data_IF_106179026577
#
_entry.id   IF_106179026577
#
_cell.length_a   1.000
_cell.length_b   1.000
_cell.length_c   1.000
_cell.angle_alpha   90.00
_cell.angle_beta   90.00
_cell.angle_gamma   90.00
#
_symmetry.space_group_name_H-M   'P 1'
#
loop_
_entity.id
_entity.type
_entity.pdbx_description
1 polymer ?
#
# COMPACT_ATOMS: atom_id res chain seq x y z
N UNK A 1 -13.25 -8.79 21.00
CA UNK A 1 -13.11 -7.88 19.89
C UNK A 1 -13.73 -7.10 20.32
N UNK A 2 -12.77 -6.07 19.90
CA UNK A 2 -13.07 -4.51 20.20
C UNK A 2 -13.18 -3.78 18.83
N UNK A 3 -13.99 -3.20 18.63
CA UNK A 3 -14.48 -2.57 16.88
C UNK A 3 -13.73 -1.38 16.64
N UNK A 4 -13.00 -0.57 15.42
CA UNK A 4 -12.38 0.06 15.62
C UNK A 4 -12.94 0.41 13.98
N UNK A 5 -13.23 2.15 14.00
CA UNK A 5 -13.97 2.49 12.62
C UNK A 5 -12.11 3.15 11.89
N UNK A 6 -11.97 2.08 10.93
CA UNK A 6 -11.26 3.10 10.16
C UNK A 6 -10.89 3.44 8.69
N UNK A 7 -10.31 4.17 7.82
CA UNK A 7 -10.54 4.56 6.74
C UNK A 7 -11.48 5.00 6.21
N UNK A 8 -12.12 5.88 6.39
CA UNK A 8 -13.05 6.93 6.74
C UNK A 8 -12.99 7.69 5.43
N UNK A 9 -13.92 7.75 4.29
CA UNK A 9 -14.01 8.51 3.12
C UNK A 9 -13.96 10.19 3.21
N UNK A 10 -13.11 10.96 2.87
CA UNK A 10 -12.96 12.63 2.94
C UNK A 10 -14.47 13.00 2.99
N UNK A 11 -15.29 12.72 2.04
CA UNK A 11 -16.80 12.68 1.36
C UNK A 11 -17.60 11.67 1.07
N UNK A 12 -18.55 11.89 1.89
CA UNK A 12 -19.17 10.53 2.26
C UNK A 12 -20.34 10.30 0.68
N UNK A 13 -20.20 9.31 0.71
CA UNK A 13 -21.31 8.48 -1.10
C UNK A 13 -22.54 7.34 -0.24
N UNK A 14 -23.30 6.79 -1.18
CA UNK A 14 -24.07 6.25 -1.11
C UNK A 14 -24.21 5.34 0.52
N UNK A 15 -24.66 4.91 0.84
CA UNK A 15 -24.57 4.26 2.38
C UNK A 15 -25.03 2.85 1.91
N UNK A 16 -25.45 2.86 0.39
CA UNK A 16 -26.32 1.10 0.45
C UNK A 16 -24.70 0.70 -0.50
N UNK A 17 -23.77 1.06 -0.76
CA UNK A 17 -22.08 0.94 -1.18
C UNK A 17 -21.61 0.63 0.28
N UNK A 18 -21.51 0.79 1.56
CA UNK A 18 -20.66 0.42 2.82
C UNK A 18 -19.46 0.66 2.80
N UNK A 19 -19.10 1.71 2.12
CA UNK A 19 -17.94 2.28 1.97
C UNK A 19 -17.56 3.31 2.65
N UNK A 20 -18.39 3.92 3.17
CA UNK A 20 -17.65 5.64 3.47
C UNK A 20 -17.26 5.40 4.87
N UNK A 21 -16.84 4.68 5.49
CA UNK A 21 -16.68 3.86 6.67
C UNK A 21 -16.02 2.56 6.64
N UNK A 22 -15.22 1.94 7.82
CA UNK A 22 -14.93 0.08 7.57
C UNK A 22 -14.77 -0.25 9.14
N UNK A 23 -15.34 -0.93 9.45
CA UNK A 23 -15.55 -1.81 10.69
C UNK A 23 -14.44 -2.76 10.92
N UNK A 24 -13.65 -2.57 11.55
CA UNK A 24 -12.33 -3.60 11.97
C UNK A 24 -12.71 -4.50 13.49
N UNK A 25 -12.47 -5.57 13.01
CA UNK A 25 -12.40 -6.28 14.27
C UNK A 25 -10.96 -6.59 14.91
N UNK A 26 -10.64 -5.91 15.71
CA UNK A 26 -9.13 -6.43 16.50
C UNK A 26 -9.31 -7.62 17.66
N UNK A 27 -8.21 -8.25 17.11
CA UNK A 27 -7.92 -9.50 17.91
C UNK A 27 -7.70 -9.28 19.52
N UNK A 28 -7.87 -9.90 20.66
CA UNK A 28 -7.38 -9.71 21.71
C UNK A 28 -5.76 -9.82 21.45
N UNK A 29 -5.09 -8.44 21.95
CA UNK A 29 -3.52 -8.14 22.26
C UNK A 29 -3.21 -8.71 22.61
N UNK A 30 -1.90 -9.86 22.74
CA UNK A 30 -0.93 -10.26 24.04
C UNK A 30 -0.24 -9.08 24.48
N UNK A 31 0.37 -8.57 23.73
CA UNK A 31 1.48 -7.59 23.66
C UNK A 31 2.90 -8.88 23.98
N UNK A 32 2.82 -9.22 22.79
CA UNK A 32 4.21 -10.64 22.64
C UNK A 32 5.36 -9.41 22.20
N UNK A 33 6.62 -9.84 22.66
CA UNK A 33 7.83 -9.09 22.43
C UNK A 33 8.34 -9.64 20.39
N UNK A 34 8.40 -8.78 20.14
CA UNK A 34 8.93 -9.21 18.54
C UNK A 34 10.08 -10.40 18.32
N UNK A 35 10.49 -10.78 17.77
CA UNK A 35 11.20 -12.12 18.18
C UNK A 35 13.36 -11.25 17.71
N UNK A 36 13.42 -10.34 17.19
CA UNK A 36 14.01 -8.96 16.87
C UNK A 36 14.05 -7.57 17.94
N UNK A 37 14.89 -7.02 18.82
CA UNK A 37 14.59 -5.96 19.01
C UNK A 37 14.85 -4.94 18.14
N UNK A 38 14.11 -3.58 18.10
CA UNK A 38 14.58 -2.76 17.44
C UNK A 38 15.05 -1.63 17.94
N UNK A 39 15.32 -0.40 17.54
CA UNK A 39 16.10 0.67 18.20
C UNK A 39 15.00 1.39 19.39
N UNK A 40 16.21 2.21 20.03
CA UNK A 40 15.14 3.25 20.77
C UNK A 40 14.47 4.22 20.34
N UNK A 41 13.59 4.15 20.28
CA UNK A 41 12.31 5.42 19.76
C UNK A 41 12.48 6.54 20.14
N UNK A 42 13.11 7.48 19.47
CA UNK A 42 13.38 9.07 19.42
C UNK A 42 11.91 9.71 20.30
N UNK A 43 10.63 9.11 19.51
CA UNK A 43 9.14 9.96 19.83
C UNK A 43 8.97 10.51 18.45
N UNK A 44 8.20 11.38 18.37
CA UNK A 44 7.39 11.91 17.11
C UNK A 44 8.25 12.66 16.23
N UNK A 45 8.57 12.87 14.77
CA UNK A 45 8.74 13.92 13.77
C UNK A 45 7.53 14.49 13.69
N UNK A 46 7.95 15.74 14.39
CA UNK A 46 7.24 17.35 14.07
C UNK A 46 6.70 17.16 13.27
N UNK A 47 6.50 16.64 11.70
CA UNK A 47 5.96 17.06 10.26
C UNK A 47 4.96 16.30 10.61
N UNK A 48 4.47 15.23 11.44
CA UNK A 48 3.52 14.15 11.09
C UNK A 48 2.80 14.76 12.69
N UNK A 49 2.81 15.39 13.20
CA UNK A 49 2.20 16.15 14.29
C UNK A 49 0.67 16.57 13.87
N UNK A 50 1.00 17.26 12.89
CA UNK A 50 -0.25 18.02 12.17
C UNK A 50 -0.49 17.26 10.84
N UNK A 51 -0.09 16.43 10.54
CA UNK A 51 -0.91 15.37 9.42
C UNK A 51 -1.73 14.29 10.03
N UNK A 52 -2.57 14.24 9.90
CA UNK A 52 -4.16 13.49 10.21
C UNK A 52 -3.66 12.44 9.10
N UNK A 53 -3.34 11.19 9.28
CA UNK A 53 -3.07 9.58 8.19
C UNK A 53 -3.36 8.71 8.96
N UNK A 54 -3.39 7.52 8.20
CA UNK A 54 -3.24 6.49 9.22
C UNK A 54 -4.84 5.94 9.26
N UNK A 55 -5.07 4.60 8.90
CA UNK A 55 -6.51 4.13 9.04
C UNK A 55 -7.58 4.61 10.25
N UNK A 56 -6.62 4.95 11.36
CA UNK A 56 -7.73 5.93 12.00
C UNK A 56 -6.64 6.09 13.62
N UNK A 57 -6.75 6.98 14.64
CA UNK A 57 -6.31 7.43 15.34
C UNK A 57 -5.88 6.35 16.62
N UNK A 58 -7.29 5.90 16.73
CA UNK A 58 -7.13 4.13 17.20
C UNK A 58 -6.07 3.21 16.67
N UNK A 59 -6.13 3.15 15.44
CA UNK A 59 -4.90 2.16 15.16
C UNK A 59 -3.99 2.55 15.43
N UNK A 60 -3.30 4.01 15.44
CA UNK A 60 -2.06 4.59 15.59
C UNK A 60 -1.78 4.30 17.10
N UNK A 61 -2.48 4.78 18.12
CA UNK A 61 -2.29 4.71 19.20
C UNK A 61 -2.12 3.45 19.59
N UNK A 62 -3.29 2.62 19.35
CA UNK A 62 -2.83 0.71 19.27
C UNK A 62 -1.27 0.20 19.35
N UNK A 63 -1.01 1.02 17.87
CA UNK A 63 0.52 0.67 17.40
C UNK A 63 1.49 0.95 18.76
N UNK A 64 1.28 2.58 18.76
CA UNK A 64 2.07 3.38 19.72
C UNK A 64 2.19 2.82 21.27
N UNK A 65 1.31 1.89 21.36
CA UNK A 65 0.76 1.26 22.84
C UNK A 65 1.61 0.01 22.97
N UNK A 66 1.76 -0.62 21.95
CA UNK A 66 1.95 -1.93 22.06
C UNK A 66 3.24 -2.54 20.97
N UNK A 67 4.33 -1.15 20.46
CA UNK A 67 5.08 -0.92 19.48
C UNK A 67 5.97 -2.01 20.54
N UNK A 68 6.67 -3.22 19.52
CA UNK A 68 7.29 -3.99 19.90
C UNK A 68 8.58 -3.76 18.55
N UNK A 69 8.67 -2.81 17.67
CA UNK A 69 9.60 -3.20 16.64
C UNK A 69 9.78 -1.53 16.46
N UNK A 70 11.07 -0.77 16.02
CA UNK A 70 11.16 0.55 15.50
C UNK A 70 12.50 0.69 15.05
N UNK A 71 12.56 1.21 13.80
CA UNK A 71 13.60 1.96 12.73
C UNK A 71 13.80 3.10 12.54
N UNK A 72 14.62 3.26 12.16
CA UNK A 72 15.34 4.58 11.68
C UNK A 72 15.92 4.33 10.68
N UNK A 73 15.76 4.82 9.50
CA UNK A 73 16.46 4.81 8.37
C UNK A 73 16.43 6.24 7.93
N UNK A 74 18.01 6.68 7.79
CA UNK A 74 18.12 7.84 7.61
C UNK A 74 19.73 8.03 6.66
N UNK A 75 19.24 8.78 5.66
CA UNK A 75 20.22 9.31 5.04
C UNK A 75 20.74 10.57 4.90
N UNK A 76 21.86 10.27 5.05
CA UNK A 76 22.64 11.79 5.08
C UNK A 76 22.46 12.96 3.93
N UNK A 77 23.17 14.01 4.27
CA UNK A 77 22.69 15.65 3.33
C UNK A 77 23.99 14.80 2.29
N UNK A 78 23.72 14.62 1.05
CA UNK A 78 24.34 14.29 -0.79
C UNK A 78 24.76 12.86 -0.60
N UNK A 79 24.11 12.31 0.91
CA UNK A 79 24.62 10.52 0.61
C UNK A 79 23.26 9.59 -0.16
N UNK A 80 23.62 8.42 -0.63
CA UNK A 80 23.00 7.15 -1.11
C UNK A 80 22.98 6.36 -0.29
N UNK A 81 21.28 6.05 0.73
CA UNK A 81 21.76 4.98 1.64
C UNK A 81 20.57 3.92 0.97
N UNK A 82 20.69 2.45 1.34
CA UNK A 82 19.84 1.82 0.97
C UNK A 82 19.70 0.47 2.34
N UNK A 83 18.52 0.18 2.44
CA UNK A 83 18.40 -0.64 3.67
C UNK A 83 17.04 -1.78 3.10
N UNK A 84 17.37 -2.85 3.88
CA UNK A 84 16.28 -3.77 3.36
C UNK A 84 16.13 -4.34 5.23
N UNK A 85 14.51 -5.28 5.12
CA UNK A 85 14.51 -5.69 6.60
C UNK A 85 13.41 -6.72 6.33
N UNK A 86 13.62 -8.00 6.34
CA UNK A 86 12.41 -9.16 6.28
C UNK A 86 11.75 -8.55 7.85
N UNK A 87 10.38 -9.20 8.25
CA UNK A 87 9.90 -9.73 9.38
C UNK A 87 9.06 -10.83 8.89
N UNK A 88 9.24 -12.12 9.72
CA UNK A 88 8.52 -12.63 9.53
C UNK A 88 7.40 -13.02 11.21
N UNK A 89 6.00 -13.38 10.79
CA UNK A 89 5.09 -13.96 12.14
C UNK A 89 5.23 -15.82 11.90
N UNK A 90 4.93 -15.89 13.17
CA UNK A 90 4.81 -17.66 13.66
C UNK A 90 3.69 -17.71 14.41
N UNK A 91 3.86 -18.77 15.02
CA UNK A 91 2.74 -18.68 16.02
C UNK A 91 3.41 -18.34 17.28
N UNK A 92 4.56 -18.54 17.67
CA UNK A 92 5.40 -18.17 18.66
C UNK A 92 5.58 -16.43 18.32
N UNK A 93 6.50 -16.09 17.59
CA UNK A 93 5.77 -14.29 17.48
C UNK A 93 4.68 -14.04 16.61
N UNK A 94 3.46 -13.79 16.96
CA UNK A 94 2.31 -13.76 16.35
C UNK A 94 1.73 -12.79 16.56
N UNK A 95 2.69 -11.14 17.06
CA UNK A 95 1.68 -10.02 16.70
C UNK A 95 3.13 -8.98 16.57
N UNK A 96 3.05 -8.07 15.42
CA UNK A 96 4.16 -7.20 15.19
C UNK A 96 3.49 -5.77 15.66
N UNK A 97 4.07 -4.87 16.09
CA UNK A 97 3.84 -3.48 16.10
C UNK A 97 4.82 -2.65 15.82
N UNK A 98 5.40 -2.35 14.81
CA UNK A 98 6.40 -1.60 14.23
C UNK A 98 6.30 -0.62 13.58
N UNK A 99 7.05 0.72 13.83
CA UNK A 99 7.21 1.90 13.57
C UNK A 99 8.58 2.23 12.48
N UNK A 100 8.52 2.54 11.18
CA UNK A 100 9.53 3.07 10.60
C UNK A 100 9.72 4.25 10.45
N UNK A 101 10.54 4.84 10.87
CA UNK A 101 11.11 6.28 10.39
C UNK A 101 11.99 6.30 9.09
N UNK A 102 11.42 6.64 7.95
CA UNK A 102 12.41 6.88 6.76
C UNK A 102 12.01 8.21 6.34
N UNK A 103 13.52 8.56 6.88
CA UNK A 103 14.27 10.38 6.79
C UNK A 103 15.39 10.63 5.61
N UNK A 104 15.17 10.84 4.49
CA UNK A 104 16.13 12.03 3.84
C UNK A 104 16.02 12.77 3.77
N UNK A 105 17.59 13.14 4.17
CA UNK A 105 18.47 14.51 4.46
C UNK A 105 17.91 15.11 3.08
N UNK A 106 18.71 16.68 3.09
CA UNK A 106 18.66 17.20 1.84
C UNK A 106 19.40 17.23 0.56
N UNK A 107 19.48 17.23 -0.62
CA UNK A 107 19.97 16.68 -1.80
C UNK A 107 20.57 14.88 -1.46
N UNK A 108 19.99 13.82 -0.91
CA UNK A 108 20.26 12.52 -0.58
C UNK A 108 19.11 11.71 -1.15
N UNK A 109 19.71 10.53 -1.04
CA UNK A 109 19.04 9.33 -1.63
C UNK A 109 18.45 8.39 -0.93
N UNK A 110 17.27 7.93 -0.67
CA UNK A 110 17.40 6.42 0.22
C UNK A 110 16.53 5.47 -0.19
N UNK A 111 16.59 4.64 -0.97
CA UNK A 111 15.75 3.18 -1.00
C UNK A 111 15.59 2.14 0.25
N UNK A 112 14.63 1.80 0.77
CA UNK A 112 14.20 0.90 1.90
C UNK A 112 12.98 0.02 1.32
N UNK A 113 13.49 -1.13 1.80
CA UNK A 113 12.61 -2.65 1.15
C UNK A 113 12.45 -3.16 2.49
N UNK A 114 10.62 -3.37 3.07
CA UNK A 114 10.30 -3.74 4.00
C UNK A 114 9.59 -5.19 3.52
N UNK A 115 9.65 -6.31 3.79
CA UNK A 115 9.28 -7.48 3.67
C UNK A 115 8.69 -8.36 4.32
N UNK A 116 7.49 -8.37 4.45
CA UNK A 116 6.48 -8.90 5.67
C UNK A 116 6.05 -10.36 4.95
N UNK A 117 6.26 -11.40 5.90
CA UNK A 117 5.37 -12.67 5.84
C UNK A 117 5.19 -13.49 7.14
N UNK A 118 4.29 -14.70 6.72
CA UNK A 118 3.71 -14.91 8.04
C UNK A 118 3.38 -16.57 7.79
N UNK A 119 3.52 -16.94 8.87
CA UNK A 119 3.44 -19.20 8.57
C UNK A 119 2.74 -19.31 9.77
N UNK A 120 2.71 -20.89 9.72
CA UNK A 120 2.02 -21.38 11.48
C UNK A 120 0.45 -21.69 11.11
N UNK A 121 -0.21 -22.51 11.80
CA UNK A 121 -1.36 -22.31 12.09
C UNK A 121 -2.15 -21.21 13.11
N UNK A 122 -1.43 -20.49 13.75
CA UNK A 122 -2.73 -19.51 14.66
C UNK A 122 -2.68 -18.44 13.86
N UNK A 123 -3.91 -17.65 14.32
CA UNK A 123 -3.85 -16.37 14.05
C UNK A 123 -3.13 -15.29 14.06
N UNK A 124 -2.50 -14.45 13.26
CA UNK A 124 -1.78 -13.34 13.29
C UNK A 124 -2.21 -11.99 13.13
N UNK A 125 -1.07 -11.21 13.72
CA UNK A 125 -1.72 -9.69 13.61
C UNK A 125 -0.76 -8.45 13.63
N UNK A 126 -0.89 -8.09 12.01
CA UNK A 126 -0.02 -7.10 12.48
C UNK A 126 -0.31 -5.59 12.46
N UNK A 127 0.64 -4.29 12.75
CA UNK A 127 0.08 -3.16 12.97
C UNK A 127 1.09 -2.41 12.24
N UNK A 128 1.78 -2.24 11.52
CA UNK A 128 2.87 -0.90 10.78
C UNK A 128 2.64 -0.10 10.09
N UNK A 129 3.44 0.99 10.95
CA UNK A 129 3.78 2.19 10.47
C UNK A 129 4.29 2.91 9.77
N UNK A 130 4.27 3.40 8.64
CA UNK A 130 5.52 3.76 8.13
C UNK A 130 5.25 5.59 7.91
N UNK A 131 6.66 6.15 8.05
CA UNK A 131 6.52 7.87 8.23
C UNK A 131 8.12 7.92 7.29
N UNK A 132 7.68 8.38 6.57
CA UNK A 132 8.03 9.20 5.34
C UNK A 132 8.56 10.67 5.02
N UNK A 133 9.82 10.81 5.45
CA UNK A 133 10.30 12.31 5.39
C UNK A 133 10.92 12.70 4.04
N UNK A 134 10.88 13.34 3.68
CA UNK A 134 11.93 13.68 2.16
C UNK A 134 11.83 15.36 2.24
N UNK A 135 12.82 15.45 2.13
CA UNK A 135 13.74 16.59 2.88
C UNK A 135 14.10 17.20 1.14
N UNK A 136 14.28 18.85 1.18
CA UNK A 136 14.70 19.48 -0.09
C UNK A 136 15.36 18.87 -1.10
N UNK A 137 15.35 18.44 -2.56
CA UNK A 137 15.73 18.02 -3.24
C UNK A 137 16.22 16.47 -3.01
N UNK A 138 15.50 15.87 -1.84
CA UNK A 138 15.64 14.22 -1.79
C UNK A 138 14.86 13.09 -2.53
N UNK A 139 15.25 12.21 -2.63
CA UNK A 139 14.48 11.15 -3.31
C UNK A 139 14.52 10.07 -2.23
N UNK A 140 12.87 9.57 -2.34
CA UNK A 140 12.84 8.36 -1.67
C UNK A 140 12.00 7.25 -2.42
N UNK A 141 12.35 5.95 -2.23
CA UNK A 141 12.08 4.91 -2.43
C UNK A 141 11.54 3.60 -1.74
N UNK A 142 10.28 3.43 -1.75
CA UNK A 142 10.12 2.45 0.03
C UNK A 142 9.31 1.84 -1.23
N UNK A 143 9.71 0.05 -0.20
CA UNK A 143 8.96 -1.24 -1.30
C UNK A 143 8.51 -2.00 0.24
N UNK A 144 7.04 -1.68 0.30
CA UNK A 144 6.42 -3.06 0.89
C UNK A 144 5.69 -3.75 0.61
N UNK A 145 6.21 -5.06 1.09
CA UNK A 145 5.92 -6.29 0.72
C UNK A 145 5.64 -7.15 0.96
N UNK A 146 4.47 -7.30 1.31
CA UNK A 146 3.24 -8.06 2.30
C UNK A 146 3.07 -9.38 1.72
N UNK A 147 3.78 -10.53 2.03
CA UNK A 147 2.97 -12.12 1.85
C UNK A 147 2.54 -12.62 2.85
N UNK A 148 1.58 -11.86 3.55
CA UNK A 148 1.06 -12.51 4.58
C UNK A 148 0.50 -13.45 4.41
N UNK A 149 0.35 -14.85 5.50
CA UNK A 149 -0.84 -16.21 5.43
C UNK A 149 -2.16 -15.78 5.35
N UNK A 150 -2.91 -16.98 5.50
CA UNK A 150 -4.76 -16.43 5.08
C UNK A 150 -5.56 -16.49 6.15
N UNK A 151 -4.44 -16.42 7.58
CA UNK A 151 -5.07 -15.96 9.11
C UNK A 151 -4.39 -15.31 9.13
N UNK A 152 -3.99 -14.10 8.87
CA UNK A 152 -3.11 -12.95 8.90
C UNK A 152 -4.36 -11.72 8.93
N UNK A 153 -4.32 -11.02 10.06
CA UNK A 153 -5.39 -9.64 10.25
C UNK A 153 -3.85 -8.56 10.42
N UNK A 154 -3.70 -7.89 8.76
CA UNK A 154 -2.75 -6.71 8.36
C UNK A 154 -3.69 -5.12 8.78
N UNK A 155 -3.13 -4.75 9.21
CA UNK A 155 -3.09 -2.68 9.76
C UNK A 155 -1.81 -2.34 9.09
N UNK A 156 -2.13 -1.91 7.88
CA UNK A 156 -0.73 -0.39 7.46
C UNK A 156 -1.24 0.79 7.36
N UNK A 157 -0.27 1.80 7.82
CA UNK A 157 -0.68 2.90 7.82
C UNK A 157 0.72 3.63 6.95
N UNK A 158 0.93 4.37 6.17
CA UNK A 158 2.28 5.31 5.64
C UNK A 158 1.53 6.29 5.38
N UNK A 159 2.73 7.34 6.37
CA UNK A 159 2.72 8.62 6.04
C UNK A 159 3.84 9.41 5.38
N UNK A 160 3.28 10.23 4.29
CA UNK A 160 4.61 10.92 3.49
C UNK A 160 4.55 12.37 3.39
N UNK A 161 5.64 12.71 3.88
CA UNK A 161 5.84 14.12 3.93
C UNK A 161 6.93 14.71 2.57
N UNK A 162 6.52 15.63 1.94
CA UNK A 162 7.60 16.25 0.89
C UNK A 162 8.04 17.57 1.03
N UNK A 163 9.36 18.14 1.03
CA UNK A 163 9.64 19.81 1.12
C UNK A 163 9.84 19.74 -0.66
N UNK A 164 10.17 21.02 -0.37
CA UNK A 164 10.54 20.81 -2.43
C UNK A 164 11.30 20.66 -2.80
N UNK A 165 11.15 20.25 -4.13
CA UNK A 165 12.04 19.40 -4.93
C UNK A 165 12.22 18.00 -4.68
N UNK A 166 11.47 17.53 -3.48
CA UNK A 166 11.34 15.76 -3.11
C UNK A 166 10.72 15.15 -3.81
N UNK A 167 11.58 14.35 -4.17
CA UNK A 167 10.61 12.72 -4.86
C UNK A 167 10.78 11.71 -3.81
N UNK A 168 9.44 11.12 -3.87
CA UNK A 168 9.01 9.88 -3.05
C UNK A 168 8.09 9.27 -4.04
N UNK A 169 8.49 7.70 -4.28
CA UNK A 169 8.25 6.60 -4.57
C UNK A 169 7.55 5.77 -3.46
N UNK A 170 6.54 5.15 -3.69
CA UNK A 170 6.25 3.82 -2.38
C UNK A 170 5.34 3.26 -3.36
N UNK A 171 6.09 1.31 -3.79
CA UNK A 171 5.81 0.71 -4.05
C UNK A 171 5.43 -1.01 -3.28
N UNK A 172 3.50 -0.99 -3.28
CA UNK A 172 2.85 -1.80 -2.34
C UNK A 172 3.28 -2.94 -3.09
N UNK A 173 3.00 -4.58 -2.18
CA UNK A 173 2.42 -5.39 -2.86
C UNK A 173 1.98 -6.23 -2.14
N UNK A 174 0.34 -6.30 -1.80
CA UNK A 174 -0.55 -6.56 -1.12
C UNK A 174 -0.76 -7.51 -1.64
N UNK A 175 0.05 -9.44 -1.19
CA UNK A 175 -0.32 -10.54 -2.40
C UNK A 175 -0.42 -11.61 -0.82
N UNK A 176 -1.42 -11.19 0.12
CA UNK A 176 -1.98 -12.04 0.94
C UNK A 176 -2.53 -11.52 2.03
N UNK A 177 -2.48 -11.89 3.14
CA UNK A 177 -3.52 -11.44 4.57
C UNK A 177 -4.81 -12.20 4.45
N UNK A 178 -5.50 -12.46 5.73
CA UNK A 178 -6.97 -12.99 5.18
C UNK A 178 -7.88 -11.39 5.46
N UNK A 179 -7.67 -10.53 5.86
CA UNK A 179 -7.75 -9.04 6.22
C UNK A 179 -7.46 -8.26 6.11
N UNK A 180 -6.89 -7.14 5.34
CA UNK A 180 -6.14 -6.02 4.56
C UNK A 180 -6.70 -5.14 4.85
N UNK A 181 -6.02 -4.11 5.68
CA UNK A 181 -6.58 -2.49 6.07
C UNK A 181 -4.99 -1.87 5.75
N UNK A 182 -4.94 -0.98 4.42
CA UNK A 182 -4.00 0.19 4.27
C UNK A 182 -4.71 1.57 4.16
N UNK A 183 -3.58 2.41 4.87
CA UNK A 183 -3.39 3.77 4.29
C UNK A 183 -2.78 4.51 3.92
N UNK A 184 -3.01 4.95 2.82
CA UNK A 184 -1.85 5.41 2.19
C UNK A 184 -1.90 6.90 2.26
N UNK A 185 -1.39 8.27 3.22
CA UNK A 185 -1.46 9.55 2.59
C UNK A 185 0.18 10.41 2.19
N UNK A 186 0.31 10.85 1.27
CA UNK A 186 0.94 11.51 0.45
C UNK A 186 0.17 13.36 0.44
N UNK A 187 1.54 13.73 1.51
CA UNK A 187 1.49 15.42 1.34
C UNK A 187 2.63 16.13 0.47
N UNK A 188 1.75 16.71 -0.30
CA UNK A 188 3.10 17.14 -1.27
C UNK A 188 2.78 18.67 -0.63
N UNK A 189 4.26 19.21 0.25
CA UNK A 189 4.04 19.94 0.74
C UNK A 189 4.59 21.36 0.22
N UNK A 190 5.95 20.83 -0.55
CA UNK A 190 7.15 21.79 -1.20
C UNK A 190 6.82 22.08 -2.43
N UNK A 191 6.89 23.01 -3.46
CA UNK A 191 6.32 23.87 -4.55
C UNK A 191 7.94 22.24 -5.49
N UNK A 192 7.27 22.06 -6.48
CA UNK A 192 8.04 20.98 -7.34
C UNK A 192 8.22 19.84 -6.55
N UNK A 193 7.33 19.40 -5.64
CA UNK A 193 7.55 17.86 -5.13
C UNK A 193 6.82 16.91 -5.87
N UNK A 194 7.21 16.09 -5.64
CA UNK A 194 6.82 14.75 -6.47
C UNK A 194 6.30 13.72 -5.55
N UNK A 195 4.95 12.74 -5.59
CA UNK A 195 4.64 11.34 -4.95
C UNK A 195 3.74 10.61 -6.00
N UNK A 196 4.10 9.59 -5.73
CA UNK A 196 4.14 8.58 -6.54
C UNK A 196 4.14 6.95 -5.98
N UNK A 197 2.54 6.20 -6.15
CA UNK A 197 2.54 5.08 -5.30
C UNK A 197 2.01 3.84 -6.60
N UNK A 198 2.76 2.89 -6.71
CA UNK A 198 2.79 2.00 -7.50
C UNK A 198 2.11 0.66 -6.58
N UNK A 199 0.81 0.05 -6.71
CA UNK A 199 0.38 -0.70 -5.94
C UNK A 199 0.01 -2.30 -6.47
N UNK A 200 0.20 -3.22 -6.01
CA UNK A 200 -0.35 -4.16 -6.66
C UNK A 200 -0.98 -5.21 -5.89
N UNK A 201 -1.76 -5.82 -5.74
CA UNK A 201 -2.80 -6.60 -5.19
C UNK A 201 -3.64 -7.70 -5.75
N UNK A 202 -3.47 -8.70 -5.03
CA UNK A 202 -4.44 -9.88 -5.49
C UNK A 202 -4.78 -10.47 -3.92
N UNK A 203 -6.47 -10.68 -4.12
CA UNK A 203 -7.13 -11.68 -3.59
C UNK A 203 -7.85 -12.63 -3.68
N UNK A 204 -7.18 -13.50 -2.88
CA UNK A 204 -7.96 -15.03 -3.00
C UNK A 204 -9.21 -15.57 -2.05
N UNK A 205 -9.72 -17.07 -2.25
CA UNK A 205 -10.66 -17.83 -1.32
C UNK A 205 -11.40 -16.75 -0.83
N UNK A 206 -11.43 -16.35 0.72
CA UNK A 206 -12.41 -15.08 1.28
C UNK A 206 -11.67 -14.37 1.57
N UNK A 207 -10.28 -13.60 1.07
CA UNK A 207 -9.63 -12.62 1.45
C UNK A 207 -10.83 -11.57 1.16
N UNK A 208 -10.05 -10.58 1.97
CA UNK A 208 -10.98 -8.93 1.84
C UNK A 208 -9.68 -7.71 2.16
N UNK A 209 -9.77 -6.98 1.07
CA UNK A 209 -8.97 -6.34 1.31
C UNK A 209 -9.44 -4.88 1.04
N UNK A 210 -8.88 -3.41 2.20
CA UNK A 210 -9.89 -2.24 2.05
C UNK A 210 -8.21 -1.73 1.84
N UNK A 211 -8.23 -0.49 0.92
CA UNK A 211 -7.15 0.21 0.48
C UNK A 211 -7.61 1.91 0.53
N UNK A 212 -7.22 2.71 0.89
CA UNK A 212 -7.29 3.96 1.01
C UNK A 212 -6.10 4.92 1.15
N UNK A 213 -6.29 5.72 -0.50
CA UNK A 213 -5.01 6.46 -0.88
C UNK A 213 -5.48 7.77 -0.89
N UNK A 214 -4.46 8.20 -0.17
CA UNK A 214 -5.07 9.94 -0.37
C UNK A 214 -3.47 10.68 -0.99
N UNK A 215 -3.83 11.54 -2.04
CA UNK A 215 -2.88 11.95 -2.51
C UNK A 215 -3.17 13.54 -2.28
N UNK A 216 -2.50 14.76 -1.98
CA UNK A 216 -2.60 15.52 -1.15
C UNK A 216 -1.62 16.96 -2.03
N UNK A 217 -2.20 17.78 -2.85
CA UNK A 217 -1.09 18.45 -3.35
C UNK A 217 -1.45 20.11 -2.49
N UNK A 218 -0.58 20.27 -2.19
CA UNK A 218 0.05 22.29 -1.45
C UNK A 218 0.56 23.08 -2.13
N UNK A 219 1.64 22.21 -2.37
CA UNK A 219 2.45 23.10 -2.77
C UNK A 219 2.30 23.39 -4.51
N UNK A 220 3.01 24.67 -4.68
CA UNK A 220 3.08 25.02 -6.37
C UNK A 220 3.63 23.73 -7.27
N UNK A 221 3.40 23.65 -8.76
CA UNK A 221 3.52 22.71 -9.47
C UNK A 221 4.47 21.27 -8.86
N UNK A 222 3.89 20.84 -8.09
CA UNK A 222 3.76 19.37 -7.48
C UNK A 222 3.35 18.50 -8.82
N UNK A 223 3.56 17.24 -8.67
CA UNK A 223 3.43 15.79 -9.44
C UNK A 223 3.01 14.89 -8.41
N UNK A 224 1.88 14.13 -9.04
CA UNK A 224 1.94 13.03 -8.48
C UNK A 224 1.48 12.18 -9.35
N UNK A 225 1.16 10.19 -9.01
CA UNK A 225 0.76 9.61 -9.60
C UNK A 225 0.28 8.64 -8.60
N UNK A 226 -0.75 7.98 -8.60
CA UNK A 226 -1.22 6.68 -8.05
C UNK A 226 -1.97 5.57 -9.06
N UNK A 227 -1.14 4.74 -9.06
CA UNK A 227 -1.27 3.52 -10.00
C UNK A 227 -1.52 2.30 -9.21
N UNK A 228 -2.66 1.73 -9.58
CA UNK A 228 -2.96 0.43 -8.26
C UNK A 228 -3.60 -0.44 -9.58
N UNK A 229 -3.05 -1.74 -9.73
CA UNK A 229 -3.53 -3.11 -10.60
C UNK A 229 -3.49 -3.93 -9.58
N UNK A 230 -4.76 -4.82 -9.83
CA UNK A 230 -4.57 -5.93 -9.11
C UNK A 230 -6.14 -7.53 -9.60
N UNK A 231 -5.86 -8.33 -9.27
CA UNK A 231 -6.26 -9.56 -9.23
C UNK A 231 -7.49 -9.64 -8.26
N UNK A 232 -8.64 -10.56 -8.60
CA UNK A 232 -9.72 -11.07 -7.54
C UNK A 232 -9.84 -12.39 -8.02
N UNK A 233 -10.08 -13.71 -7.41
CA UNK A 233 -9.85 -14.57 -7.31
C UNK A 233 -10.91 -15.41 -6.30
N UNK A 234 -11.87 -16.22 -6.98
CA UNK A 234 -12.86 -17.33 -5.73
C UNK A 234 -13.93 -16.33 -5.36
N UNK A 235 -13.98 -16.06 -4.32
CA UNK A 235 -14.77 -15.41 -3.21
C UNK A 235 -13.85 -13.85 -2.97
N UNK A 236 -12.81 -13.71 -3.16
CA UNK A 236 -12.30 -12.54 -2.99
C UNK A 236 -12.84 -11.04 -2.89
N UNK A 237 -12.67 -9.94 -2.17
CA UNK A 237 -13.51 -8.51 -2.21
C UNK A 237 -12.60 -7.55 -1.58
N UNK A 238 -12.78 -6.30 -2.18
CA UNK A 238 -11.83 -5.55 -2.34
C UNK A 238 -12.49 -4.12 -2.56
N UNK A 239 -12.52 -3.23 -1.23
CA UNK A 239 -12.49 -1.80 -1.32
C UNK A 239 -11.68 -0.94 -1.72
N UNK A 240 -11.58 -0.54 -2.94
CA UNK A 240 -10.71 0.97 -3.15
C UNK A 240 -10.75 2.07 -3.01
N UNK A 241 -10.39 3.44 -1.86
CA UNK A 241 -10.99 4.07 -1.81
C UNK A 241 -9.51 5.49 -2.15
N UNK A 242 -9.96 6.42 -3.10
CA UNK A 242 -8.49 7.10 -3.40
C UNK A 242 -9.10 8.60 -3.50
N UNK A 243 -8.52 9.83 -3.13
CA UNK A 243 -8.69 10.82 -2.88
C UNK A 243 -7.31 11.72 -3.23
N UNK A 244 -7.63 12.29 -4.94
CA UNK A 244 -6.83 12.97 -5.42
C UNK A 244 -7.00 14.35 -4.75
N UNK A 245 -6.19 15.43 -3.89
CA UNK A 245 -6.45 16.50 -3.58
C UNK A 245 -6.15 18.17 -4.18
N UNK A 246 -6.54 18.76 -4.80
CA UNK A 246 -6.04 20.02 -4.83
C UNK A 246 -6.17 21.16 -3.60
N UNK A 247 -5.41 21.30 -3.34
CA UNK A 247 -5.57 22.49 -2.06
C UNK A 247 -5.32 24.24 -2.93
N UNK A 248 -6.24 24.80 -2.19
CA UNK A 248 -6.55 26.50 -2.89
C UNK A 248 -4.63 26.92 -2.76
N UNK A 249 -4.19 27.47 -3.38
CA UNK A 249 -2.40 27.84 -3.52
C UNK A 249 -1.82 26.61 -4.74
N UNK A 250 -1.93 25.34 -4.54
CA UNK A 250 -1.06 24.67 -5.46
C UNK A 250 -1.31 24.63 -6.86
N UNK A 251 -1.03 25.85 -7.35
CA UNK A 251 -0.63 26.41 -8.40
C UNK A 251 -0.45 25.63 -9.41
N UNK A 252 -0.83 25.12 -10.51
CA UNK A 252 0.15 24.03 -11.85
C UNK A 252 0.66 22.90 -11.04
N UNK A 253 0.17 22.19 -10.62
CA UNK A 253 0.15 21.17 -9.59
C UNK A 253 -0.86 19.82 -10.78
N UNK A 254 -0.42 19.34 -11.21
CA UNK A 254 -0.63 18.19 -11.87
C UNK A 254 -0.80 16.35 -11.05
N UNK A 255 -2.01 15.77 -11.04
CA UNK A 255 -1.98 14.51 -10.57
C UNK A 255 -2.69 13.78 -11.61
N UNK A 256 -2.49 12.48 -11.53
CA UNK A 256 -2.88 11.04 -11.64
C UNK A 256 -3.65 10.03 -11.48
N UNK A 257 -4.23 9.54 -11.57
CA UNK A 257 -4.73 8.27 -10.77
C UNK A 257 -5.76 7.42 -11.85
N UNK A 258 -4.79 5.97 -11.70
CA UNK A 258 -5.56 4.80 -12.64
C UNK A 258 -5.53 3.68 -11.90
N UNK A 259 -6.53 2.88 -11.90
CA UNK A 259 -6.98 1.75 -11.08
C UNK A 259 -7.86 1.07 -11.99
N UNK A 260 -6.93 -0.60 -12.21
CA UNK A 260 -7.53 -1.86 -12.61
C UNK A 260 -7.27 -2.76 -12.14
N UNK A 261 -8.81 -3.53 -11.77
CA UNK A 261 -8.92 -4.58 -11.00
C UNK A 261 -9.30 -5.69 -12.14
N UNK A 262 -8.54 -7.06 -12.12
CA UNK A 262 -8.92 -8.17 -13.35
C UNK A 262 -9.71 -8.99 -12.16
N UNK A 263 -10.91 -9.73 -12.55
CA UNK A 263 -12.05 -10.32 -12.05
C UNK A 263 -11.74 -11.59 -12.81
N UNK A 264 -11.47 -12.48 -12.01
CA UNK A 264 -11.09 -13.75 -12.64
C UNK A 264 -12.35 -14.96 -12.07
N UNK A 265 -12.91 -14.62 -11.84
CA UNK A 265 -14.37 -15.39 -11.18
C UNK A 265 -15.77 -14.46 -10.89
N UNK A 266 -16.78 -15.51 -11.31
CA UNK A 266 -17.89 -14.26 -11.01
C UNK A 266 -18.70 -14.18 -9.51
N UNK A 267 -17.56 -14.81 -8.62
CA UNK A 267 -17.90 -14.27 -7.23
C UNK A 267 -17.29 -13.36 -6.02
N UNK A 268 -16.47 -12.99 -7.27
CA UNK A 268 -15.83 -11.88 -6.40
C UNK A 268 -15.97 -10.38 -6.37
N UNK A 269 -15.83 -9.45 -5.44
CA UNK A 269 -16.20 -8.41 -5.54
C UNK A 269 -15.29 -7.10 -5.06
N UNK A 270 -15.44 -6.61 -6.58
CA UNK A 270 -14.85 -5.23 -6.51
C UNK A 270 -15.47 -3.81 -6.27
N UNK A 271 -15.18 -2.91 -5.20
CA UNK A 271 -15.60 -1.61 -5.36
C UNK A 271 -14.50 -0.64 -5.25
N UNK A 272 -14.56 0.47 -6.23
CA UNK A 272 -13.66 1.38 -6.10
C UNK A 272 -14.62 2.83 -6.17
N UNK A 273 -13.88 3.81 -5.39
CA UNK A 273 -14.24 5.14 -5.00
C UNK A 273 -13.27 6.19 -4.51
N UNK A 274 -12.89 6.41 -6.46
CA UNK A 274 -12.52 7.50 -6.48
C UNK A 274 -12.85 8.76 -6.15
N UNK A 275 -12.12 9.40 -5.66
CA UNK A 275 -12.55 10.74 -5.22
C UNK A 275 -11.67 12.16 -5.79
N UNK A 276 -12.00 13.12 -6.72
CA UNK A 276 -10.75 14.63 -7.12
C UNK A 276 -11.33 14.88 -6.95
N UNK A 277 -11.29 16.23 -5.81
CA UNK A 277 -11.91 17.43 -4.74
C UNK A 277 -10.34 18.72 -5.79
N UNK A 278 -10.49 19.48 -6.16
CA UNK A 278 -10.12 20.65 -6.62
C UNK A 278 -10.92 21.98 -6.11
N UNK A 279 -9.74 22.41 -4.80
CA UNK A 279 -10.19 23.54 -4.55
C UNK A 279 -8.91 25.13 -5.31
N UNK A 280 -8.16 23.99 -6.53
CA UNK A 280 -7.65 25.87 -7.33
C UNK A 280 -8.08 24.92 -8.54
N UNK A 281 -7.75 26.73 -8.92
CA UNK A 281 -8.13 26.60 -10.26
C UNK A 281 -7.42 26.16 -11.72
N UNK A 282 -6.23 26.32 -11.26
CA UNK A 282 -4.95 25.94 -12.21
C UNK A 282 -4.21 24.80 -12.18
N UNK A 283 -5.15 23.99 -11.91
CA UNK A 283 -4.41 22.02 -11.77
C UNK A 283 -4.93 21.43 -12.65
N UNK A 284 -4.50 20.36 -12.98
CA UNK A 284 -4.93 18.79 -13.99
C UNK A 284 -5.02 18.10 -13.27
N UNK A 285 -5.79 17.40 -12.85
CA UNK A 285 -6.49 16.42 -12.64
C UNK A 285 -6.94 14.95 -13.35
N UNK A 286 -6.19 14.10 -13.99
CA UNK A 286 -6.73 13.03 -14.67
C UNK A 286 -7.36 11.47 -13.22
N UNK A 287 -8.23 11.10 -13.54
CA UNK A 287 -8.62 9.65 -12.83
C UNK A 287 -9.34 8.53 -13.82
N UNK A 288 -8.97 7.47 -13.51
CA UNK A 288 -9.85 6.17 -14.07
C UNK A 288 -9.53 5.10 -13.17
N UNK A 289 -10.47 4.71 -13.24
CA UNK A 289 -10.73 3.26 -12.29
C UNK A 289 -12.18 2.09 -13.48
N UNK A 290 -11.60 1.54 -13.57
CA UNK A 290 -11.87 0.07 -14.53
C UNK A 290 -11.77 -1.38 -13.23
N UNK A 291 -12.86 -1.97 -13.45
CA UNK A 291 -12.45 -3.59 -13.97
C UNK A 291 -13.41 -4.26 -14.85
N UNK A 292 -12.55 -5.58 -14.71
CA UNK A 292 -13.17 -6.41 -16.07
C UNK A 292 -12.40 -7.85 -15.84
N UNK A 293 -13.33 -8.75 -16.87
CA UNK A 293 -12.90 -10.01 -16.69
C UNK A 293 -11.93 -10.18 -17.63
N UNK A 294 -11.12 -11.24 -18.03
CA UNK A 294 -10.09 -11.54 -18.63
C UNK A 294 -10.47 -11.49 -20.14
N UNK A 295 -10.36 -11.16 -21.24
CA UNK A 295 -10.89 -10.70 -22.63
C UNK A 295 -10.62 -12.28 -22.91
N UNK A 296 -11.81 -12.68 -23.41
CA UNK A 296 -12.13 -13.89 -24.33
C UNK A 296 -11.93 -14.10 -25.50
N UNK A 297 -11.20 -12.97 -26.52
CA UNK A 297 -10.60 -12.81 -27.38
C UNK A 297 -9.02 -13.12 -27.27
N UNK A 298 -8.46 -12.60 -25.79
CA UNK A 298 -7.04 -13.08 -25.65
C UNK A 298 -7.03 -14.18 -25.13
N UNK A 299 -7.31 -14.85 -24.38
CA UNK A 299 -7.83 -15.99 -23.73
C UNK A 299 -7.51 -17.24 -24.82
N UNK A 300 -8.54 -16.88 -25.85
CA UNK A 300 -9.04 -17.31 -27.02
C UNK A 300 -7.66 -17.64 -27.68
N UNK A 301 -7.05 -16.80 -27.89
CA UNK A 301 -5.75 -16.46 -28.92
C UNK A 301 -4.41 -17.03 -28.63
N UNK A 302 -4.52 -16.91 -26.72
CA UNK A 302 -3.17 -17.50 -26.48
C UNK A 302 -3.53 -19.39 -26.35
N UNK A 303 -4.98 -19.74 -26.26
CA UNK A 303 -5.31 -21.15 -26.02
C UNK A 303 -4.65 -21.85 -27.38
N UNK A 304 -5.11 -21.05 -28.43
CA UNK A 304 -5.31 -21.79 -30.10
C UNK A 304 -3.26 -21.79 -30.38
N UNK A 305 -2.78 -21.26 -29.55
CA UNK A 305 -1.25 -21.63 -30.04
C UNK A 305 -0.74 -22.63 -28.56
N UNK A 306 -1.64 -22.99 -28.16
CA UNK A 306 -1.21 -24.50 -27.61
C UNK A 306 -1.32 -24.64 -25.62
N UNK A 307 -1.51 -23.15 -25.39
CA UNK A 307 -1.09 -22.85 -23.82
C UNK A 307 -2.64 -23.41 -23.20
N UNK A 308 -2.49 -23.55 -22.07
CA UNK A 308 -3.82 -24.13 -21.78
C UNK A 308 -4.65 -22.94 -20.76
N UNK A 309 -5.56 -22.61 -20.30
CA UNK A 309 -6.35 -21.97 -19.78
C UNK A 309 -5.75 -21.28 -18.89
N UNK A 310 -5.56 -21.67 -17.81
CA UNK A 310 -5.03 -21.24 -16.80
C UNK A 310 -3.37 -21.21 -17.08
N UNK A 311 -2.76 -21.43 -17.86
CA UNK A 311 -1.24 -20.68 -18.11
C UNK A 311 -1.69 -19.29 -19.35
N UNK A 312 -3.19 -19.31 -19.78
CA UNK A 312 -3.32 -18.07 -20.36
C UNK A 312 -3.66 -16.80 -19.53
N UNK A 313 -4.58 -17.19 -18.45
CA UNK A 313 -4.74 -16.53 -17.01
C UNK A 313 -3.45 -15.84 -16.44
N UNK A 314 -2.81 -16.66 -16.17
CA UNK A 314 -1.53 -16.42 -15.41
C UNK A 314 -0.55 -15.09 -16.19
N UNK A 315 -0.58 -15.45 -17.45
CA UNK A 315 0.25 -14.61 -18.51
C UNK A 315 -0.29 -13.44 -18.29
N UNK A 316 -1.67 -13.27 -18.63
CA UNK A 316 -2.75 -11.80 -19.05
C UNK A 316 -2.24 -11.28 -16.95
N UNK A 317 -2.25 -11.70 -15.88
CA UNK A 317 -2.00 -11.12 -14.59
C UNK A 317 -0.40 -11.07 -14.61
N UNK A 318 0.65 -12.13 -14.41
CA UNK A 318 1.79 -11.60 -14.65
C UNK A 318 2.07 -10.30 -15.88
N UNK A 319 1.49 -10.12 -16.99
CA UNK A 319 2.10 -8.94 -17.39
C UNK A 319 0.89 -7.47 -16.88
N UNK A 320 0.21 -7.82 -16.37
CA UNK A 320 -0.30 -6.21 -15.32
C UNK A 320 0.94 -6.02 -14.31
N UNK A 321 1.44 -7.30 -13.29
CA UNK A 321 2.02 -7.29 -12.26
C UNK A 321 3.82 -6.26 -12.90
N UNK A 322 3.95 -6.94 -14.10
CA UNK A 322 5.22 -6.47 -14.43
C UNK A 322 6.02 -5.35 -13.83
N UNK A 323 5.48 -4.75 -14.53
CA UNK A 323 6.24 -3.13 -14.18
C UNK A 323 5.94 -3.05 -12.92
N UNK A 324 5.57 -3.46 -11.83
CA UNK A 324 5.82 -3.18 -10.27
C UNK A 324 7.03 -4.31 -9.59
N UNK A 325 6.85 -5.13 -10.22
CA UNK A 325 7.21 -6.49 -9.93
C UNK A 325 9.19 -6.11 -10.25
N UNK A 326 9.01 -5.30 -11.49
CA UNK A 326 10.66 -5.38 -12.29
C UNK A 326 11.31 -3.73 -11.75
N UNK A 327 10.38 -3.01 -11.28
CA UNK A 327 10.93 -2.36 -9.53
C UNK A 327 11.76 -2.56 -8.55
N UNK A 328 11.51 -3.22 -8.24
CA UNK A 328 12.24 -4.13 -6.91
C UNK A 328 14.04 -4.14 -7.13
N UNK A 329 14.20 -4.49 -7.89
CA UNK A 329 15.60 -3.90 -8.79
C UNK A 329 16.37 -5.44 -8.06
N UNK A 330 15.84 -6.07 -7.20
CA UNK A 330 16.54 -7.38 -6.69
C UNK A 330 15.95 -8.78 -7.12
N UNK A 331 16.83 -9.44 -7.94
CA UNK A 331 16.79 -10.27 -8.88
C UNK A 331 16.26 -11.03 -7.67
N UNK A 332 16.31 -11.87 -7.12
CA UNK A 332 16.27 -12.80 -6.07
C UNK A 332 14.64 -12.36 -4.93
N UNK A 333 14.67 -11.05 -4.67
CA UNK A 333 13.08 -10.73 -4.35
C UNK A 333 11.86 -10.86 -5.49
N UNK A 334 12.26 -10.24 -6.35
CA UNK A 334 11.27 -10.52 -7.52
C UNK A 334 11.03 -11.77 -8.11
N UNK A 335 11.85 -13.03 -7.88
CA UNK A 335 11.70 -14.19 -8.34
C UNK A 335 10.87 -14.53 -7.03
N UNK A 336 10.97 -14.49 -5.85
CA UNK A 336 10.27 -14.73 -4.40
C UNK A 336 8.70 -13.85 -4.67
N UNK A 337 8.45 -12.68 -5.50
CA UNK A 337 7.52 -12.04 -5.43
C UNK A 337 6.41 -12.85 -6.42
N UNK A 338 7.15 -13.08 -7.69
CA UNK A 338 6.41 -14.12 -8.90
C UNK A 338 6.59 -14.82 -8.23
N UNK A 339 6.95 -16.13 -7.26
CA UNK A 339 6.62 -17.15 -7.03
C UNK A 339 5.44 -17.21 -6.01
N UNK A 340 4.96 -16.41 -5.23
CA UNK A 340 4.19 -15.76 -4.54
C UNK A 340 3.09 -15.73 -5.49
N UNK A 341 3.05 -14.57 -6.67
CA UNK A 341 1.78 -14.62 -7.44
C UNK A 341 1.52 -15.59 -8.74
N UNK A 342 2.17 -16.67 -8.23
CA UNK A 342 2.08 -17.83 -9.19
C UNK A 342 1.36 -19.04 -8.56
N UNK A 343 1.43 -19.23 -7.27
CA UNK A 343 0.76 -20.05 -5.86
C UNK A 343 -0.51 -19.54 -6.01
N UNK A 344 -0.66 -18.36 -5.90
CA UNK A 344 -2.07 -17.47 -5.55
C UNK A 344 -2.80 -18.02 -7.14
N UNK A 345 -2.29 -17.60 -8.15
CA UNK A 345 -2.92 -17.98 -9.44
C UNK A 345 -3.26 -19.15 -9.72
N UNK A 346 -2.49 -19.95 -9.61
CA UNK A 346 -2.59 -21.52 -9.73
C UNK A 346 -4.16 -21.97 -9.43
N UNK A 347 -5.04 -22.33 -9.93
CA UNK A 347 -6.50 -22.94 -10.08
C UNK A 347 -6.05 -24.69 -9.42
N UNK A 348 -6.51 -24.64 -7.76
CA UNK A 348 -6.62 -26.10 -7.73
C UNK A 348 -7.36 -27.02 -8.04
N UNK A 349 -6.65 -28.06 -8.83
CA UNK A 349 -7.29 -28.98 -8.90
C UNK A 349 -8.29 -29.49 -8.33
#
# INVERSE_FOLDING_TARGET
MNKIIGNEIAFKTFNFLRVNETEIEIPQIQGKLYREVGEDNPGEISEFENIKYGISNEVLDQNKKYLNYYKSYTSEEGKAEEDFKLFELDDEYSELFDLHHIVAEKDSKLKVVLDYTSCGKGEKFRNSVIKVLAKENSEVEVFVIARDDDKSLVLESIGVYTEAHAKVSVHQYELGAARLYTNYKCELIGEYSEGHVDSIYFGQKDEYLNMNYDMIHRGKKTESDILVNGALKDKSSKNFKSNLQFIEGAKGAVGSEEEYSILLDDTVHSISVPLMLAHEDDVVGNHASSAGKLDNDQIFYLMSRGISFDEAEALIVESKFSGAIDALGDEKLKDEVWEAVREIIKRGN
#
